data_IF_825281895694
#
_entry.id   IF_825281895694
#
_cell.length_a   1.000
_cell.length_b   1.000
_cell.length_c   1.000
_cell.angle_alpha   90.00
_cell.angle_beta   90.00
_cell.angle_gamma   90.00
#
_symmetry.space_group_name_H-M   'P 1'
#
loop_
_entity.id
_entity.type
_entity.pdbx_description
1 polymer ?
#
# COMPACT_ATOMS: atom_id res chain seq x y z
N UNK A 1 8.63 -9.00 -19.82
CA UNK A 1 8.29 -8.96 -17.90
C UNK A 1 6.86 -8.04 -17.90
N UNK A 2 5.61 -8.31 -17.33
CA UNK A 2 4.89 -7.22 -16.77
C UNK A 2 4.90 -6.48 -16.02
N UNK A 3 4.49 -4.78 -16.40
CA UNK A 3 4.62 -3.55 -15.84
C UNK A 3 4.81 -4.08 -14.19
N UNK A 4 3.70 -4.58 -13.56
CA UNK A 4 3.27 -5.29 -12.60
C UNK A 4 4.42 -5.82 -12.04
N UNK A 5 4.74 -6.93 -12.05
CA UNK A 5 5.77 -7.70 -11.80
C UNK A 5 6.76 -6.62 -11.66
N UNK A 6 7.31 -5.98 -12.46
CA UNK A 6 8.19 -4.67 -11.66
C UNK A 6 8.48 -3.64 -11.28
N UNK A 7 6.74 -3.84 -11.43
CA UNK A 7 6.58 -2.61 -10.20
C UNK A 7 6.73 -3.12 -8.46
N UNK A 8 6.31 -4.53 -8.44
CA UNK A 8 6.41 -5.07 -7.21
C UNK A 8 8.10 -5.59 -6.50
N UNK A 9 8.43 -5.89 -7.92
CA UNK A 9 10.10 -5.87 -7.69
C UNK A 9 10.71 -5.17 -6.89
N UNK A 10 10.24 -3.45 -7.46
CA UNK A 10 10.58 -1.92 -7.19
C UNK A 10 10.14 -1.88 -5.71
N UNK A 11 8.86 -2.52 -5.21
CA UNK A 11 8.22 -2.16 -4.12
C UNK A 11 9.31 -3.10 -3.10
N UNK A 12 9.52 -3.65 -3.07
CA UNK A 12 9.61 -4.78 -2.49
C UNK A 12 9.09 -5.16 -0.96
N UNK A 13 8.01 -5.51 -1.25
CA UNK A 13 7.07 -5.59 -0.49
C UNK A 13 7.09 -6.82 0.63
N UNK A 14 7.02 -6.41 1.72
CA UNK A 14 7.33 -7.61 2.83
C UNK A 14 5.85 -7.57 3.79
N UNK A 15 5.31 -8.34 3.73
CA UNK A 15 4.49 -8.90 4.66
C UNK A 15 4.48 -9.26 5.87
N UNK A 16 4.11 -9.00 6.87
CA UNK A 16 4.39 -9.91 8.43
C UNK A 16 2.45 -9.69 8.85
N UNK A 17 3.07 -11.10 9.74
CA UNK A 17 1.50 -11.64 10.22
C UNK A 17 2.08 -11.38 11.78
N UNK A 18 1.44 -10.20 12.78
CA UNK A 18 1.66 -10.09 14.44
C UNK A 18 0.58 -10.70 14.71
N UNK A 19 -0.35 -10.70 14.47
CA UNK A 19 -1.62 -11.61 15.20
C UNK A 19 -2.21 -12.60 14.67
N UNK A 20 -2.57 -13.75 14.89
CA UNK A 20 -3.05 -14.95 14.94
C UNK A 20 -3.73 -15.75 16.36
N UNK A 21 -5.11 -14.85 16.49
CA UNK A 21 -5.92 -15.23 17.92
C UNK A 21 -7.30 -16.07 17.31
N UNK A 22 -7.66 -16.99 18.07
CA UNK A 22 -9.23 -17.31 18.10
C UNK A 22 -9.70 -16.64 19.49
N UNK A 23 -10.93 -15.55 19.41
CA UNK A 23 -11.33 -15.11 20.24
C UNK A 23 -12.92 -15.43 20.44
N UNK A 24 -13.18 -15.53 21.45
CA UNK A 24 -14.24 -16.72 22.03
C UNK A 24 -15.26 -15.18 22.77
N UNK A 25 -16.43 -15.71 22.97
CA UNK A 25 -17.06 -14.22 23.81
C UNK A 25 -17.47 -13.19 23.05
N UNK A 26 -17.76 -12.52 23.94
CA UNK A 26 -17.91 -10.80 23.51
C UNK A 26 -16.13 -10.33 23.59
N UNK A 27 -15.43 -9.71 22.53
CA UNK A 27 -14.43 -9.63 22.55
C UNK A 27 -14.53 -8.31 21.53
N UNK A 28 -13.36 -7.14 21.59
CA UNK A 28 -13.03 -6.07 20.52
C UNK A 28 -11.61 -6.28 20.20
N UNK A 29 -10.94 -6.06 19.10
CA UNK A 29 -9.57 -5.86 18.71
C UNK A 29 -9.81 -4.44 18.15
N UNK A 30 -8.98 -3.31 18.85
CA UNK A 30 -8.76 -2.08 18.44
C UNK A 30 -7.84 -2.21 17.39
N UNK A 31 -7.63 -1.73 16.25
CA UNK A 31 -6.78 -1.15 15.17
C UNK A 31 -5.67 0.39 15.39
N UNK A 32 -5.74 0.40 16.52
CA UNK A 32 -4.49 1.33 16.87
C UNK A 32 -2.90 0.79 16.41
N UNK A 33 -2.87 0.20 15.33
CA UNK A 33 -2.06 -0.33 14.95
C UNK A 33 -0.79 1.14 14.28
N UNK A 34 0.49 1.07 14.18
CA UNK A 34 1.48 1.79 13.73
C UNK A 34 1.17 2.25 12.18
N UNK A 35 1.42 3.58 11.92
CA UNK A 35 0.80 4.24 10.57
C UNK A 35 1.14 3.70 9.19
N UNK A 36 0.40 2.20 9.39
CA UNK A 36 0.80 1.13 7.86
C UNK A 36 -0.45 0.80 7.32
N UNK A 37 -0.17 0.35 5.88
CA UNK A 37 -1.07 -0.31 5.42
C UNK A 37 -1.51 -1.97 6.05
N UNK A 38 -2.33 -1.93 6.27
CA UNK A 38 -2.51 -3.54 6.89
C UNK A 38 -4.27 -4.05 6.72
N UNK A 39 -4.03 -5.50 7.15
CA UNK A 39 -4.92 -6.37 6.26
C UNK A 39 -5.72 -6.72 7.68
N UNK A 40 -6.62 -7.70 7.65
CA UNK A 40 -7.18 -8.55 8.50
C UNK A 40 -8.23 -9.74 7.53
N UNK A 41 -8.09 -11.02 7.87
CA UNK A 41 -8.36 -11.98 7.56
C UNK A 41 -9.26 -12.77 8.56
N UNK A 42 -10.01 -13.36 8.24
CA UNK A 42 -11.25 -13.88 9.13
C UNK A 42 -11.20 -15.48 8.76
N UNK A 43 -10.14 -15.83 9.52
CA UNK A 43 -10.09 -17.74 9.09
C UNK A 43 -11.24 -18.38 9.66
N UNK A 44 -11.49 -17.73 10.68
CA UNK A 44 -12.79 -18.74 10.85
C UNK A 44 -13.93 -18.42 11.40
N UNK A 45 -15.02 -18.81 11.66
CA UNK A 45 -16.41 -17.82 12.27
C UNK A 45 -16.33 -16.41 12.02
N UNK A 46 -17.04 -15.48 12.68
CA UNK A 46 -17.47 -14.24 11.36
C UNK A 46 -17.11 -13.18 12.89
N UNK A 47 -16.96 -12.15 12.31
CA UNK A 47 -16.88 -10.24 12.70
C UNK A 47 -17.77 -9.48 12.43
N UNK A 48 -17.32 -8.35 12.89
CA UNK A 48 -18.32 -7.22 12.28
C UNK A 48 -17.36 -6.01 12.52
N UNK A 49 -16.89 -5.64 11.47
CA UNK A 49 -15.80 -4.55 11.78
C UNK A 49 -16.72 -3.12 11.39
N UNK A 50 -16.28 -2.24 12.12
CA UNK A 50 -16.39 -0.68 12.53
C UNK A 50 -15.34 0.11 11.85
N UNK A 51 -15.20 1.01 11.48
CA UNK A 51 -14.24 2.10 10.98
C UNK A 51 -14.98 3.15 10.83
N UNK A 52 -13.98 4.28 10.97
CA UNK A 52 -14.39 5.86 10.67
C UNK A 52 -14.55 6.37 9.15
N UNK A 53 -15.38 6.84 8.81
CA UNK A 53 -15.77 6.76 7.34
C UNK A 53 -16.91 6.32 6.68
N UNK A 54 -16.79 4.91 7.31
CA UNK A 54 -18.29 4.17 7.20
C UNK A 54 -19.43 3.99 8.05
N UNK A 55 -20.45 4.46 7.02
CA UNK A 55 -22.00 4.59 7.95
C UNK A 55 -22.31 2.87 8.21
N UNK A 56 -22.01 2.28 8.79
CA UNK A 56 -22.92 0.79 9.05
C UNK A 56 -21.92 -0.24 9.51
N UNK A 57 -22.63 -1.10 10.01
CA UNK A 57 -21.47 -2.33 10.57
C UNK A 57 -21.26 -2.96 9.05
N UNK A 58 -19.75 -3.56 9.17
CA UNK A 58 -19.27 -4.91 8.15
C UNK A 58 -18.97 -6.12 8.79
N UNK A 59 -20.16 -6.85 8.03
CA UNK A 59 -20.33 -8.44 8.23
C UNK A 59 -18.70 -9.34 7.65
N UNK A 60 -18.10 -9.46 8.39
CA UNK A 60 -17.17 -10.18 7.87
C UNK A 60 -17.12 -11.92 8.23
N UNK A 61 -17.16 -12.57 7.00
CA UNK A 61 -17.35 -13.99 7.44
C UNK A 61 -15.89 -14.88 7.13
N UNK A 62 -15.94 -16.33 7.98
CA UNK A 62 -14.55 -16.55 7.22
C UNK A 62 -14.05 -16.74 5.19
N UNK A 63 -13.05 -16.51 5.37
CA UNK A 63 -12.48 -16.19 3.93
C UNK A 63 -12.80 -14.27 3.73
N UNK A 64 -13.29 -13.74 4.29
CA UNK A 64 -12.82 -12.72 3.94
C UNK A 64 -12.03 -11.52 4.68
N UNK A 65 -11.36 -11.13 3.58
CA UNK A 65 -10.28 -10.46 4.35
C UNK A 65 -10.39 -8.92 3.98
N UNK A 66 -10.12 -8.00 4.55
CA UNK A 66 -10.13 -6.23 4.43
C UNK A 66 -8.44 -6.25 4.56
N UNK A 67 -8.45 -5.19 3.70
CA UNK A 67 -7.09 -4.61 3.20
C UNK A 67 -7.27 -2.52 3.84
N UNK A 68 -6.02 -2.24 4.65
CA UNK A 68 -6.62 -0.60 4.82
C UNK A 68 -5.15 -0.27 4.11
N UNK A 69 -4.88 0.63 3.29
CA UNK A 69 -4.35 0.94 2.39
C UNK A 69 -3.28 2.24 3.16
N UNK A 70 -3.82 2.74 4.49
CA UNK A 70 -3.59 4.00 5.05
C UNK A 70 -4.30 3.42 6.63
N UNK A 71 -3.46 4.18 7.94
CA UNK A 71 -4.43 4.04 8.74
C UNK A 71 -5.19 4.78 8.97
N UNK A 72 -6.42 3.65 9.52
CA UNK A 72 -8.05 3.99 9.63
C UNK A 72 -8.22 3.60 10.71
N UNK A 73 -9.11 4.44 11.87
CA UNK A 73 -9.64 4.07 13.02
C UNK A 73 -10.81 2.80 12.42
N UNK A 74 -10.25 2.02 13.43
CA UNK A 74 -11.29 0.75 13.10
C UNK A 74 -11.20 -0.40 14.24
N UNK A 75 -12.31 -0.84 14.47
CA UNK A 75 -12.83 -2.15 15.49
C UNK A 75 -12.89 -3.34 15.22
N UNK A 76 -12.84 -4.52 15.25
CA UNK A 76 -13.43 -5.71 15.17
C UNK A 76 -14.02 -5.94 15.96
N UNK A 77 -15.32 -6.51 15.97
CA UNK A 77 -16.00 -6.67 17.30
C UNK A 77 -16.48 -8.45 17.09
N UNK A 78 -16.78 -9.04 17.86
CA UNK A 78 -17.70 -10.73 18.01
C UNK A 78 -19.06 -10.03 17.36
N UNK A 79 -19.20 -10.64 16.49
CA UNK A 79 -20.59 -11.12 15.75
C UNK A 79 -21.52 -11.95 16.75
N UNK A 80 -22.40 -11.47 17.54
CA UNK A 80 -23.40 -11.80 18.26
C UNK A 80 -24.75 -12.43 17.54
N UNK A 81 -24.62 -13.75 16.46
CA UNK A 81 -25.59 -14.05 15.97
C UNK A 81 -26.67 -14.89 16.74
N UNK A 82 -28.03 -15.28 16.06
CA UNK A 82 -28.87 -16.54 16.39
C UNK A 82 -28.07 -17.79 16.69
N UNK A 83 -26.74 -17.89 16.29
CA UNK A 83 -26.42 -19.62 16.58
C UNK A 83 -25.38 -19.41 17.63
N UNK A 84 -25.29 -18.31 18.49
CA UNK A 84 -24.72 -18.33 19.96
C UNK A 84 -22.82 -18.34 19.34
N UNK A 85 -22.28 -17.98 20.45
CA UNK A 85 -20.76 -17.78 20.61
C UNK A 85 -19.52 -18.86 19.17
N UNK A 86 -19.91 -18.20 18.26
CA UNK A 86 -18.76 -18.90 17.30
C UNK A 86 -17.52 -18.83 17.81
N UNK A 87 -16.74 -19.38 17.84
CA UNK A 87 -15.08 -19.27 18.26
C UNK A 87 -14.44 -18.68 16.47
N UNK A 88 -14.00 -17.11 16.88
CA UNK A 88 -13.43 -16.38 15.41
C UNK A 88 -11.66 -16.48 15.62
N UNK A 89 -11.38 -16.95 14.35
CA UNK A 89 -9.79 -17.17 14.22
C UNK A 89 -9.71 -15.78 13.49
N UNK A 90 -8.80 -15.15 13.75
CA UNK A 90 -8.02 -13.82 13.03
C UNK A 90 -7.28 -14.02 12.64
N UNK A 91 -6.35 -12.95 11.83
CA UNK A 91 -5.26 -12.55 11.18
C UNK A 91 -5.17 -11.47 10.96
N UNK A 92 -4.25 -10.96 11.30
CA UNK A 92 -3.83 -9.61 11.20
C UNK A 92 -2.38 -9.33 11.13
N UNK A 93 -2.41 -8.46 9.70
CA UNK A 93 -1.09 -8.28 9.48
C UNK A 93 -0.85 -6.93 8.84
N UNK A 94 0.37 -6.24 9.04
CA UNK A 94 0.80 -5.34 7.91
C UNK A 94 1.66 -5.81 6.81
N UNK A 95 1.80 -4.44 5.78
CA UNK A 95 2.57 -4.44 4.87
C UNK A 95 3.66 -3.24 4.78
N UNK A 96 4.87 -3.89 4.81
CA UNK A 96 5.80 -3.29 4.91
C UNK A 96 6.64 -2.94 3.16
N UNK A 97 7.22 -1.97 3.03
CA UNK A 97 7.96 -1.56 1.28
C UNK A 97 9.25 -1.09 1.79
N UNK A 98 10.29 -1.30 0.96
CA UNK A 98 11.37 -0.96 1.06
C UNK A 98 11.26 -0.25 -0.16
N UNK A 99 10.65 1.27 0.08
CA UNK A 99 10.65 1.78 -1.40
C UNK A 99 9.69 3.13 -1.53
N UNK A 100 10.36 4.37 -1.29
CA UNK A 100 9.62 5.52 -1.67
C UNK A 100 8.20 5.31 -2.45
N UNK A 101 7.60 4.76 -3.13
CA UNK A 101 6.74 4.33 -4.22
C UNK A 101 5.62 3.91 -3.38
N UNK A 102 5.75 3.16 -2.36
CA UNK A 102 4.52 2.47 -1.40
C UNK A 102 3.44 3.71 -1.23
N UNK A 103 4.17 5.00 -0.65
CA UNK A 103 3.31 6.04 -0.14
C UNK A 103 2.36 6.38 -1.06
N UNK A 104 2.91 6.70 -2.58
CA UNK A 104 2.54 7.37 -3.71
C UNK A 104 1.26 6.31 -4.11
N UNK A 105 2.16 5.01 -4.18
CA UNK A 105 0.79 3.62 -4.54
C UNK A 105 -0.41 3.98 -3.85
N UNK A 106 -0.16 3.33 -2.45
CA UNK A 106 -1.17 3.34 -1.14
C UNK A 106 -2.03 4.74 -1.28
N UNK A 107 -1.75 5.69 -1.41
CA UNK A 107 -2.38 6.74 -1.91
C UNK A 107 -3.38 6.67 -3.15
N UNK A 108 -2.61 6.57 -4.05
CA UNK A 108 -3.77 6.50 -4.93
C UNK A 108 -4.26 4.94 -5.51
N UNK A 109 -4.50 4.00 -4.46
CA UNK A 109 -5.62 2.81 -4.41
C UNK A 109 -6.85 3.06 -3.18
N UNK A 110 -7.89 2.54 -3.52
CA UNK A 110 -9.74 3.17 -2.43
C UNK A 110 -8.76 3.11 -1.11
N UNK A 111 -9.23 3.91 0.33
CA UNK A 111 -8.93 3.57 1.53
C UNK A 111 -8.82 1.93 1.87
N UNK A 112 -10.00 1.65 1.63
CA UNK A 112 -10.26 0.01 2.25
C UNK A 112 -10.67 -0.80 0.77
N UNK A 113 -10.01 -1.70 0.98
CA UNK A 113 -10.19 -3.22 0.02
C UNK A 113 -10.75 -4.14 0.33
N UNK A 114 -12.19 -4.45 0.23
CA UNK A 114 -12.75 -5.56 0.93
C UNK A 114 -12.77 -7.27 -0.69
N UNK A 115 -12.12 -8.20 0.22
CA UNK A 115 -11.60 -9.71 -0.71
C UNK A 115 -12.70 -10.27 0.54
N UNK A 116 -13.55 -10.71 -0.47
CA UNK A 116 -15.09 -11.41 -0.22
C UNK A 116 -14.08 -12.88 -0.88
N UNK A 117 -14.56 -14.12 0.21
CA UNK A 117 -14.57 -15.69 -0.34
C UNK A 117 -16.00 -15.47 -0.65
N UNK A 118 -16.15 -15.41 -2.29
CA UNK A 118 -17.27 -16.00 -2.67
C UNK A 118 -17.57 -17.65 -3.16
N UNK A 119 -17.86 -18.23 -2.24
CA UNK A 119 -18.04 -20.13 -2.94
C UNK A 119 -18.90 -20.31 -4.00
N UNK A 120 -19.57 -19.64 -4.66
CA UNK A 120 -20.11 -19.68 -5.93
C UNK A 120 -19.59 -20.17 -7.15
N UNK A 121 -19.27 -21.55 -7.68
CA UNK A 121 -18.76 -21.95 -8.64
C UNK A 121 -19.57 -21.28 -9.91
N UNK A 122 -18.92 -20.20 -10.63
CA UNK A 122 -19.29 -19.58 -11.78
C UNK A 122 -19.05 -18.14 -11.72
N UNK A 123 -18.50 -17.45 -10.74
CA UNK A 123 -18.21 -15.91 -10.94
C UNK A 123 -16.74 -16.36 -11.49
N UNK A 124 -16.69 -15.38 -12.89
CA UNK A 124 -15.39 -15.11 -13.41
C UNK A 124 -14.12 -14.86 -12.67
N UNK A 125 -13.04 -15.13 -12.76
CA UNK A 125 -11.80 -15.39 -11.75
C UNK A 125 -11.59 -15.26 -10.57
N UNK A 126 -12.75 -15.52 -10.17
CA UNK A 126 -12.91 -15.68 -8.05
C UNK A 126 -12.18 -16.61 -7.98
N UNK A 127 -11.60 -17.75 -8.70
CA UNK A 127 -10.68 -18.93 -7.97
C UNK A 127 -9.49 -18.72 -7.37
N UNK A 128 -8.59 -17.77 -8.08
CA UNK A 128 -7.53 -17.67 -7.62
C UNK A 128 -7.00 -17.14 -6.28
N UNK A 129 -8.00 -16.08 -5.93
CA UNK A 129 -7.93 -15.02 -4.17
C UNK A 129 -8.68 -15.71 -3.59
N UNK A 130 -9.59 -16.54 -3.80
CA UNK A 130 -10.28 -17.60 -2.75
C UNK A 130 -9.26 -18.28 -2.56
N UNK A 131 -8.54 -19.33 -3.67
CA UNK A 131 -7.61 -19.98 -3.12
C UNK A 131 -6.72 -19.83 -2.39
N UNK A 132 -6.29 -18.68 -2.58
CA UNK A 132 -5.20 -18.44 -1.78
C UNK A 132 -5.44 -17.78 -0.06
N UNK A 133 -6.48 -17.32 -0.28
CA UNK A 133 -7.22 -17.39 1.06
C UNK A 133 -7.26 -18.58 2.06
N UNK A 134 -7.94 -19.36 1.53
CA UNK A 134 -8.18 -20.82 1.59
C UNK A 134 -6.67 -21.30 2.35
N UNK A 135 -5.62 -21.08 1.06
CA UNK A 135 -4.36 -21.86 1.98
C UNK A 135 -3.61 -20.82 3.19
N UNK A 136 -3.99 -19.48 3.08
CA UNK A 136 -3.80 -19.13 4.68
C UNK A 136 -4.55 -19.55 5.42
N UNK A 137 -5.75 -19.63 5.59
CA UNK A 137 -6.50 -20.19 6.63
C UNK A 137 -6.37 -21.70 6.66
N UNK A 138 -6.00 -22.39 5.92
CA UNK A 138 -5.47 -23.75 5.98
C UNK A 138 -3.75 -23.81 6.91
N UNK A 139 -2.47 -22.95 6.42
CA UNK A 139 -1.61 -22.52 7.32
C UNK A 139 -1.72 -22.21 8.94
N UNK A 140 -2.76 -21.14 8.75
CA UNK A 140 -3.27 -20.12 10.06
C UNK A 140 -3.89 -21.39 11.17
N UNK A 141 -4.82 -22.61 10.47
CA UNK A 141 -5.03 -23.08 11.62
C UNK A 141 -4.05 -24.71 11.72
N UNK A 142 -3.49 -25.17 10.92
CA UNK A 142 -1.67 -26.24 11.07
C UNK A 142 -1.10 -25.83 11.91
N UNK A 143 -0.51 -24.82 12.37
CA UNK A 143 0.03 -24.21 13.13
C UNK A 143 1.79 -25.53 13.21
N UNK A 144 1.97 -25.66 11.97
CA UNK A 144 2.80 -26.16 11.60
C UNK A 144 4.66 -25.43 11.27
N UNK A 145 5.78 -26.09 11.70
CA UNK A 145 6.73 -25.71 11.27
C UNK A 145 6.72 -24.86 10.17
N UNK A 146 7.23 -23.34 10.38
CA UNK A 146 7.08 -22.30 8.97
C UNK A 146 5.73 -22.02 8.98
N UNK A 147 5.03 -22.15 9.63
CA UNK A 147 3.63 -21.65 9.42
C UNK A 147 3.73 -19.85 9.37
N UNK A 148 4.12 -19.21 9.83
CA UNK A 148 4.43 -17.78 9.66
C UNK A 148 4.91 -17.37 8.92
N UNK A 149 6.11 -18.08 8.27
CA UNK A 149 6.93 -17.52 7.18
C UNK A 149 6.18 -17.49 5.95
N UNK A 150 5.33 -19.04 6.21
CA UNK A 150 4.64 -18.82 4.75
C UNK A 150 3.29 -18.19 4.77
N UNK A 151 2.57 -18.15 5.90
CA UNK A 151 2.04 -17.17 5.77
C UNK A 151 2.29 -15.50 5.48
N UNK A 152 3.18 -14.87 6.06
CA UNK A 152 3.87 -13.85 5.37
C UNK A 152 3.80 -14.11 3.98
N UNK A 153 4.55 -15.06 3.53
CA UNK A 153 4.29 -14.95 1.81
C UNK A 153 3.23 -15.26 1.19
N UNK A 154 2.35 -16.17 1.52
CA UNK A 154 1.07 -15.91 0.80
C UNK A 154 0.02 -14.31 0.72
N UNK A 155 0.29 -13.83 1.94
CA UNK A 155 0.17 -12.47 1.88
C UNK A 155 0.42 -11.74 1.46
N UNK A 156 1.64 -11.34 0.96
CA UNK A 156 2.23 -10.94 -0.28
C UNK A 156 1.56 -11.11 -1.71
N UNK A 157 1.29 -12.04 -1.57
CA UNK A 157 0.47 -12.37 -3.08
C UNK A 157 -1.16 -11.84 -2.89
N UNK A 158 -1.28 -12.37 -1.50
CA UNK A 158 -2.73 -11.24 -1.19
C UNK A 158 -3.17 -10.08 -1.64
N UNK A 159 -1.57 -9.33 -1.39
CA UNK A 159 -1.44 -7.89 -2.03
C UNK A 159 -1.61 -7.59 -3.63
N UNK A 160 -0.94 -8.03 -3.76
CA UNK A 160 -1.37 -8.49 -5.44
C UNK A 160 -2.07 -8.65 -6.24
N UNK A 161 -2.96 -9.75 -5.54
CA UNK A 161 -4.99 -10.12 -5.98
C UNK A 161 -5.56 -8.84 -5.89
N UNK A 162 -5.47 -8.13 -4.18
CA UNK A 162 -6.23 -6.89 -4.48
C UNK A 162 -5.69 -5.79 -5.49
N UNK A 163 -4.35 -5.47 -5.60
CA UNK A 163 -4.05 -4.61 -6.65
C UNK A 163 -4.69 -4.77 -8.21
N UNK A 164 -4.30 -6.13 -8.53
CA UNK A 164 -5.24 -6.71 -10.12
C UNK A 164 -6.79 -6.42 -9.59
N UNK A 165 -7.58 -6.61 -8.89
CA UNK A 165 -9.02 -5.99 -8.34
C UNK A 165 -9.45 -4.85 -8.85
N UNK A 166 -8.37 -3.80 -7.80
CA UNK A 166 -8.27 -2.38 -8.32
C UNK A 166 -8.47 -1.82 -9.82
N UNK A 167 -7.43 -2.80 -10.44
CA UNK A 167 -7.14 -2.04 -11.87
C UNK A 167 -8.69 -2.91 -12.57
N UNK A 168 -8.75 -4.23 -12.43
CA UNK A 168 -9.68 -4.85 -13.32
C UNK A 168 -11.27 -3.91 -12.81
N UNK A 169 -11.34 -3.65 -11.36
CA UNK A 169 -12.90 -3.03 -11.45
C UNK A 169 -12.77 -1.52 -11.92
N UNK A 170 -11.57 -0.68 -12.02
CA UNK A 170 -11.37 0.47 -12.66
C UNK A 170 -11.56 1.57 -11.32
N UNK A 171 -10.88 1.23 -10.28
CA UNK A 171 -11.59 1.55 -9.00
C UNK A 171 -10.26 2.91 -9.22
N UNK A 172 -9.44 2.72 -9.49
CA UNK A 172 -7.72 3.12 -9.65
C UNK A 172 -8.34 4.57 -10.43
N UNK A 173 -9.16 5.47 -10.46
CA UNK A 173 -9.32 6.49 -11.51
C UNK A 173 -8.45 7.40 -11.99
N UNK A 174 -7.13 7.82 -11.44
CA UNK A 174 -6.13 8.70 -11.34
C UNK A 174 -5.08 8.49 -10.50
N UNK A 175 -4.15 7.96 -10.85
CA UNK A 175 -2.94 7.49 -9.63
C UNK A 175 -1.99 7.02 -10.64
N UNK A 176 -0.64 6.81 -9.74
CA UNK A 176 0.41 6.53 -9.99
C UNK A 176 0.18 4.56 -10.34
N UNK A 177 -0.64 4.42 -10.09
CA UNK A 177 -0.48 2.62 -10.62
C UNK A 177 -1.41 3.16 -11.68
N UNK A 178 -2.60 3.72 -12.45
CA UNK A 178 -2.84 3.71 -13.86
C UNK A 178 -1.72 4.29 -14.43
N UNK A 179 -0.69 5.08 -13.93
CA UNK A 179 0.13 5.75 -14.86
C UNK A 179 1.23 4.99 -15.09
N UNK A 180 1.68 3.70 -13.97
CA UNK A 180 2.64 2.88 -14.38
C UNK A 180 2.10 2.17 -15.58
N UNK A 181 0.95 1.80 -15.73
CA UNK A 181 0.44 1.11 -16.82
C UNK A 181 0.36 1.26 -17.96
N UNK A 182 0.04 2.70 -17.59
CA UNK A 182 0.29 3.40 -19.25
C UNK A 182 1.35 3.47 -20.54
N UNK A 183 1.41 2.79 -21.38
CA UNK A 183 2.15 2.42 -22.13
C UNK A 183 3.26 3.62 -22.24
N UNK A 184 2.79 5.01 -22.59
CA UNK A 184 3.54 5.64 -22.59
C UNK A 184 4.32 6.82 -20.90
N UNK A 185 3.55 6.22 -19.86
CA UNK A 185 4.08 7.29 -18.58
C UNK A 185 5.08 5.88 -17.69
N UNK A 186 4.45 4.76 -18.27
CA UNK A 186 4.88 3.68 -17.01
C UNK A 186 6.50 3.72 -17.52
N UNK A 187 7.42 3.45 -18.62
CA UNK A 187 8.77 4.20 -18.64
C UNK A 187 9.57 5.03 -18.24
N UNK A 188 8.53 5.97 -18.42
CA UNK A 188 9.25 7.52 -17.48
C UNK A 188 9.23 7.16 -16.10
N UNK A 189 8.16 6.81 -15.09
CA UNK A 189 7.92 6.60 -14.26
C UNK A 189 8.66 5.44 -13.49
N UNK A 190 9.18 4.40 -14.07
CA UNK A 190 9.96 3.43 -13.99
C UNK A 190 11.71 4.31 -14.18
N UNK A 191 11.94 4.87 -14.92
CA UNK A 191 13.29 5.21 -14.96
C UNK A 191 13.40 7.09 -13.98
N UNK A 192 12.58 7.65 -13.69
CA UNK A 192 12.58 8.47 -12.20
C UNK A 192 12.51 8.10 -11.09
N UNK A 193 11.74 6.22 -10.77
CA UNK A 193 12.64 5.57 -9.73
C UNK A 193 13.09 4.72 -9.38
N UNK A 194 13.97 4.54 -10.74
CA UNK A 194 15.56 3.91 -10.79
C UNK A 194 16.64 4.55 -10.52
N UNK A 195 16.79 6.13 -10.86
CA UNK A 195 17.40 6.84 -11.01
C UNK A 195 16.42 8.26 -10.47
N UNK A 196 16.20 8.18 -9.05
CA UNK A 196 15.70 9.47 -8.66
C UNK A 196 16.35 11.04 -8.62
N UNK A 197 17.99 10.25 -8.35
CA UNK A 197 19.24 12.05 -8.63
C UNK A 197 19.66 12.19 -9.91
N UNK A 198 19.18 11.55 -11.19
CA UNK A 198 19.53 12.03 -12.45
C UNK A 198 18.85 13.42 -12.69
N UNK A 199 19.29 14.34 -13.31
CA UNK A 199 18.57 15.45 -13.49
C UNK A 199 17.68 15.83 -14.45
N UNK A 200 16.88 15.21 -14.41
CA UNK A 200 15.99 14.75 -15.38
C UNK A 200 14.98 16.16 -15.67
N UNK A 201 14.81 16.13 -16.88
CA UNK A 201 14.05 17.33 -17.90
C UNK A 201 12.84 16.98 -17.91
N UNK A 202 11.94 17.69 -18.37
CA UNK A 202 10.23 16.99 -18.88
C UNK A 202 10.61 16.70 -20.44
N UNK A 203 11.51 17.20 -21.05
CA UNK A 203 12.43 16.40 -22.32
C UNK A 203 12.75 15.44 -22.76
N UNK A 204 13.74 15.00 -21.40
CA UNK A 204 14.42 13.98 -21.51
C UNK A 204 13.41 12.75 -20.99
N UNK A 205 12.48 12.99 -20.38
CA UNK A 205 11.22 12.31 -19.83
C UNK A 205 10.00 11.80 -21.40
N UNK A 206 10.02 13.23 -21.89
CA UNK A 206 9.14 12.80 -22.94
C UNK A 206 9.36 12.24 -24.50
N UNK A 207 11.27 12.43 -24.17
CA UNK A 207 11.75 11.61 -25.27
C UNK A 207 11.71 10.39 -25.13
N UNK A 208 11.88 9.86 -24.12
CA UNK A 208 12.05 8.66 -23.86
C UNK A 208 10.87 7.71 -24.16
N UNK A 209 9.69 8.25 -23.77
CA UNK A 209 8.31 7.84 -24.08
C UNK A 209 7.87 8.14 -25.76
N UNK A 210 8.64 8.47 -26.68
CA UNK A 210 8.23 9.48 -27.57
C UNK A 210 6.82 10.09 -28.05
N UNK A 211 7.30 11.07 -26.87
CA UNK A 211 6.12 12.03 -26.82
C UNK A 211 6.54 13.69 -26.82
N UNK A 212 5.79 14.28 -27.40
CA UNK A 212 6.27 16.31 -27.18
C UNK A 212 5.94 16.33 -25.30
N UNK A 213 7.44 17.35 -25.42
CA UNK A 213 6.88 17.82 -24.11
C UNK A 213 5.59 18.11 -23.78
N UNK A 214 4.84 19.05 -24.31
CA UNK A 214 3.49 19.51 -23.94
C UNK A 214 2.71 18.30 -23.63
N UNK A 215 2.62 17.24 -24.74
CA UNK A 215 1.52 16.13 -24.71
C UNK A 215 1.83 14.86 -23.43
N UNK A 216 3.63 15.18 -23.22
CA UNK A 216 3.62 13.91 -21.89
C UNK A 216 3.26 14.93 -20.79
N UNK A 217 3.66 16.47 -20.38
CA UNK A 217 3.27 16.63 -19.40
C UNK A 217 1.72 17.10 -19.23
N UNK A 218 0.99 16.82 -19.98
CA UNK A 218 -0.41 17.00 -19.78
C UNK A 218 -0.85 15.80 -19.46
N UNK A 219 -0.07 14.44 -20.23
CA UNK A 219 -0.80 13.12 -19.89
C UNK A 219 -0.42 13.01 -18.57
N UNK A 220 0.73 13.02 -18.01
CA UNK A 220 1.42 12.97 -16.54
C UNK A 220 0.68 13.65 -15.85
N UNK A 221 0.48 15.11 -15.66
CA UNK A 221 -0.44 15.68 -15.15
C UNK A 221 -1.63 14.95 -14.75
N UNK A 222 -2.62 14.74 -16.06
CA UNK A 222 -3.87 14.19 -15.98
C UNK A 222 -3.42 12.84 -15.01
N UNK A 223 -3.07 11.85 -15.39
CA UNK A 223 -2.63 10.86 -14.62
C UNK A 223 -2.02 10.62 -13.61
N UNK A 224 -1.46 11.34 -13.34
CA UNK A 224 -0.56 11.32 -12.01
C UNK A 224 -0.60 12.44 -10.39
N UNK A 225 -1.96 13.38 -11.08
CA UNK A 225 -2.47 14.85 -10.53
C UNK A 225 -1.32 15.27 -9.85
N UNK A 226 0.10 15.18 -10.63
CA UNK A 226 1.52 16.05 -10.12
C UNK A 226 1.94 16.59 -11.56
N UNK A 227 2.88 17.81 -11.79
CA UNK A 227 3.38 18.25 -13.00
C UNK A 227 4.81 17.15 -13.25
N UNK A 228 5.36 16.94 -13.91
CA UNK A 228 6.90 15.86 -14.33
C UNK A 228 7.76 16.07 -13.12
N UNK A 229 8.32 17.29 -13.44
CA UNK A 229 9.12 17.77 -12.14
C UNK A 229 9.11 18.19 -10.61
N UNK A 230 7.53 18.49 -10.23
CA UNK A 230 6.77 18.22 -9.15
C UNK A 230 7.04 17.01 -8.66
N UNK A 231 6.55 16.11 -9.24
CA UNK A 231 6.63 14.41 -9.15
C UNK A 231 8.09 14.36 -8.49
N UNK A 232 9.36 14.89 -9.74
CA UNK A 232 10.52 14.06 -9.02
C UNK A 232 11.02 14.73 -8.18
N UNK A 233 10.35 16.03 -7.89
CA UNK A 233 11.01 17.05 -6.44
C UNK A 233 10.60 15.95 -5.19
N UNK A 234 8.97 15.95 -5.43
CA UNK A 234 8.33 14.95 -4.47
C UNK A 234 8.58 13.91 -3.76
N UNK A 235 9.25 13.12 -5.05
CA UNK A 235 9.75 11.78 -4.21
C UNK A 235 11.33 11.83 -3.56
N UNK A 236 12.10 12.90 -4.25
CA UNK A 236 13.49 13.06 -3.33
C UNK A 236 13.39 13.68 -2.27
N UNK A 237 12.38 14.23 -1.72
CA UNK A 237 11.91 15.39 -0.72
C UNK A 237 11.46 13.79 0.22
N UNK A 238 10.83 13.30 -0.54
CA UNK A 238 10.40 11.85 0.44
C UNK A 238 11.56 10.95 0.77
N UNK A 239 12.62 10.87 -0.18
CA UNK A 239 13.72 9.44 -0.04
C UNK A 239 14.59 10.73 0.91
N UNK A 240 14.39 12.17 1.40
CA UNK A 240 15.14 13.01 2.04
C UNK A 240 14.68 12.64 3.95
N UNK A 241 13.32 12.58 3.82
CA UNK A 241 12.73 12.48 4.53
C UNK A 241 12.94 11.18 5.29
N UNK A 242 12.60 10.07 4.70
CA UNK A 242 13.57 8.55 4.96
C UNK A 242 14.97 8.73 5.40
N UNK A 243 15.31 9.33 5.27
CA UNK A 243 17.18 9.23 5.20
C UNK A 243 17.32 9.87 6.74
N UNK A 244 16.81 10.76 6.81
CA UNK A 244 16.58 11.86 7.90
C UNK A 244 15.52 10.98 9.10
N UNK A 245 15.11 10.31 9.32
CA UNK A 245 14.16 9.46 9.89
C UNK A 245 15.00 8.14 10.36
N UNK A 246 15.22 7.74 9.36
CA UNK A 246 15.97 6.07 9.68
C UNK A 246 17.40 5.61 9.42
N UNK A 247 18.01 6.86 8.53
CA UNK A 247 18.97 6.53 8.90
C UNK A 247 20.31 7.82 9.04
N UNK A 248 19.29 8.78 10.37
CA UNK A 248 20.14 9.91 10.92
C UNK A 248 20.74 10.41 10.27
N UNK A 249 21.08 11.06 8.95
CA UNK A 249 21.34 11.50 8.29
C UNK A 249 21.48 12.98 8.53
N UNK A 250 22.93 13.82 8.29
CA UNK A 250 22.52 15.34 8.69
C UNK A 250 22.04 15.68 7.77
N UNK A 251 21.20 17.44 8.00
CA UNK A 251 20.39 17.92 6.99
C UNK A 251 20.93 18.48 5.85
N UNK A 252 21.89 18.69 5.47
CA UNK A 252 23.04 18.88 4.73
C UNK A 252 22.66 18.13 3.64
N UNK A 253 22.97 16.51 4.26
CA UNK A 253 23.31 15.51 3.36
C UNK A 253 21.98 15.26 2.93
N UNK A 254 20.24 15.41 3.73
CA UNK A 254 19.53 15.44 3.05
C UNK A 254 18.73 16.11 2.39
N UNK A 255 19.55 17.46 2.12
CA UNK A 255 19.70 18.64 0.79
C UNK A 255 19.80 18.19 -0.31
N UNK A 256 20.98 17.48 -0.23
CA UNK A 256 21.64 16.87 -1.49
C UNK A 256 20.70 16.07 -1.95
N UNK A 257 20.18 14.60 -1.08
CA UNK A 257 19.37 13.76 -1.62
C UNK A 257 18.19 14.22 -1.96
N UNK A 258 17.38 15.92 -1.53
CA UNK A 258 16.57 16.32 -2.33
C UNK A 258 16.72 16.93 -3.53
N UNK A 259 17.96 16.86 -3.87
CA UNK A 259 18.61 18.04 -4.93
C UNK A 259 18.41 19.23 -4.69
N UNK A 260 18.63 20.07 -3.66
CA UNK A 260 18.74 21.18 -3.22
C UNK A 260 19.76 21.67 -3.26
N UNK A 261 20.65 22.96 -3.39
CA UNK A 261 22.14 23.20 -3.48
C UNK A 261 22.15 23.79 -2.27
N UNK A 262 21.23 24.64 -1.50
CA UNK A 262 21.62 24.87 0.55
C UNK A 262 20.66 24.42 1.14
N UNK A 263 21.03 24.01 2.60
CA UNK A 263 20.04 23.33 3.63
C UNK A 263 18.92 24.12 3.87
N UNK A 264 19.12 25.80 3.63
CA UNK A 264 18.55 26.47 3.75
C UNK A 264 16.56 26.63 2.77
N UNK A 265 16.93 26.39 1.77
CA UNK A 265 16.46 26.08 0.60
C UNK A 265 15.69 24.74 0.89
N UNK A 266 16.40 23.40 1.14
CA UNK A 266 15.60 22.60 1.80
C UNK A 266 15.02 22.55 2.72
N UNK A 267 15.28 23.08 3.73
CA UNK A 267 14.27 23.35 5.02
C UNK A 267 13.08 24.14 4.71
N UNK A 268 13.31 25.71 3.66
CA UNK A 268 11.91 25.41 4.10
C UNK A 268 11.02 24.91 2.72
N UNK A 269 11.58 24.07 2.09
CA UNK A 269 10.74 23.39 1.17
C UNK A 269 9.98 22.23 1.72
N UNK A 270 10.89 21.64 2.64
CA UNK A 270 10.81 20.73 3.70
C UNK A 270 9.16 21.24 4.85
N UNK A 271 9.41 22.11 5.38
CA UNK A 271 8.66 22.72 6.06
C UNK A 271 7.17 22.89 5.41
N UNK A 272 7.23 23.23 4.08
CA UNK A 272 6.23 23.74 3.38
C UNK A 272 5.74 22.37 2.69
N UNK A 273 6.22 21.33 2.69
CA UNK A 273 5.75 19.90 2.32
C UNK A 273 5.19 19.23 3.44
N UNK A 274 6.02 19.31 4.34
CA UNK A 274 5.57 18.18 5.55
C UNK A 274 4.97 19.25 7.19
N UNK A 275 4.99 19.96 6.88
CA UNK A 275 4.37 21.13 8.28
C UNK A 275 5.71 21.37 9.15
N UNK A 276 6.11 20.52 9.32
CA UNK A 276 7.71 20.71 10.30
C UNK A 276 8.60 21.10 9.67
N UNK A 277 9.97 21.28 10.83
CA UNK A 277 11.52 21.59 10.10
C UNK A 277 11.62 20.09 9.60
N UNK A 278 13.13 19.81 9.30
CA UNK A 278 13.86 18.89 8.88
C UNK A 278 14.14 18.27 10.63
N UNK A 279 14.78 18.75 10.97
CA UNK A 279 15.94 18.43 12.44
C UNK A 279 14.66 17.63 13.23
N UNK A 280 13.47 17.64 13.46
CA UNK A 280 12.26 17.23 14.59
C UNK A 280 12.43 15.85 13.41
N UNK A 281 12.77 15.68 11.98
CA UNK A 281 12.22 14.47 11.33
C UNK A 281 13.43 13.04 11.79
N UNK A 282 14.72 13.75 12.16
CA UNK A 282 15.92 13.04 13.40
C UNK A 282 15.38 12.24 14.44
N UNK A 283 14.41 13.10 15.08
CA UNK A 283 14.62 12.93 16.36
C UNK A 283 12.99 11.79 16.75
N UNK A 284 12.23 11.86 15.73
CA UNK A 284 11.28 10.49 15.59
C UNK A 284 11.00 9.51 15.08
#
# INVERSE_FOLDING_TARGET
VDELSELMRHLRLQTRVFHRTTHCGQWVVDGEYERKAMFHLVATGRCVMRYDGHAGDILLRAGDAVLFNRPVDHCLIASLGADGDVPTLLLCGYFEFDSPLSEVLLASLPAQLLLRHDPQPGGGDSGAPAALLQLIVAEAESNGPGAMALMDKLSDALFMYALRQCLAAGTVAQGLLTAIFDPHLGPALLAIHQDPQQPWTVAMLADRVHLSRAAFARRFAHSTGATPMGYVTGLRMQQAKSALAERGVSVAEAAVIAGYATEAAFSRAFKRLHGYSPGVSRSR
#
